data_IF_792317557464
#
_entry.id   IF_792317557464
#
_cell.length_a   1.000
_cell.length_b   1.000
_cell.length_c   1.000
_cell.angle_alpha   90.00
_cell.angle_beta   90.00
_cell.angle_gamma   90.00
#
_symmetry.space_group_name_H-M   'P 1'
#
loop_
_entity.id
_entity.type
_entity.pdbx_description
1 polymer ?
#
# COMPACT_ATOMS: atom_id res chain seq x y z
N UNK A 1 6.30 -5.94 12.91
CA UNK A 1 5.25 -6.16 12.04
C UNK A 1 4.11 -5.98 12.72
N UNK A 2 4.26 -5.52 14.12
CA UNK A 2 2.64 -5.50 14.69
C UNK A 2 1.25 -4.90 14.26
N UNK A 3 1.96 -3.50 13.66
CA UNK A 3 0.08 -2.79 13.10
C UNK A 3 -0.34 -3.05 11.92
N UNK A 4 0.16 -4.66 11.38
CA UNK A 4 -0.24 -4.97 9.82
C UNK A 4 -1.26 -6.12 10.10
N UNK A 5 -0.75 -7.29 11.35
CA UNK A 5 -1.66 -7.97 11.16
C UNK A 5 -2.53 -8.61 12.11
N UNK A 6 -2.85 -6.68 12.25
CA UNK A 6 -4.22 -6.65 13.29
C UNK A 6 -5.76 -6.27 12.53
N UNK A 7 -5.04 -5.64 11.12
CA UNK A 7 -6.13 -5.53 10.26
C UNK A 7 -6.26 -5.99 8.93
N UNK A 8 -5.20 -7.42 9.07
CA UNK A 8 -5.22 -7.94 7.76
C UNK A 8 -5.65 -9.30 7.95
N UNK A 9 -6.30 -10.39 7.49
CA UNK A 9 -6.18 -11.76 8.02
C UNK A 9 -5.43 -12.34 7.68
N UNK A 10 -4.70 -11.98 5.98
CA UNK A 10 -3.69 -13.46 5.42
C UNK A 10 -2.82 -11.56 5.37
N UNK A 11 -1.87 -11.50 6.22
CA UNK A 11 -0.31 -10.19 5.90
C UNK A 11 0.21 -10.92 4.63
N UNK A 12 0.50 -12.17 4.52
CA UNK A 12 1.18 -12.67 3.85
C UNK A 12 0.83 -12.68 2.35
N UNK A 13 -0.17 -12.55 2.15
CA UNK A 13 -0.99 -11.92 0.83
C UNK A 13 -0.41 -10.82 0.47
N UNK A 14 -0.67 -9.89 1.36
CA UNK A 14 -0.31 -8.46 0.81
C UNK A 14 0.56 -8.75 0.90
N UNK A 15 1.66 -8.59 1.29
CA UNK A 15 2.94 -8.32 1.49
C UNK A 15 3.48 -9.00 0.10
N UNK A 16 3.25 -10.08 -0.10
CA UNK A 16 3.12 -10.77 -1.70
C UNK A 16 3.31 -10.24 -2.77
N UNK A 17 1.92 -9.10 -2.97
CA UNK A 17 1.15 -8.53 -3.81
C UNK A 17 2.61 -7.09 -3.77
N UNK A 18 2.09 -6.60 -2.59
CA UNK A 18 3.10 -5.09 -2.79
C UNK A 18 4.24 -5.11 -3.35
N UNK A 19 5.34 -6.48 -2.79
CA UNK A 19 6.35 -6.88 -3.32
C UNK A 19 6.32 -6.99 -4.99
N UNK A 20 5.10 -7.52 -5.71
CA UNK A 20 4.86 -8.10 -6.75
C UNK A 20 5.20 -6.23 -7.41
N UNK A 21 4.07 -5.55 -7.14
CA UNK A 21 3.74 -4.22 -7.65
C UNK A 21 4.99 -3.66 -7.43
N UNK A 22 5.60 -3.46 -6.60
CA UNK A 22 6.66 -2.36 -6.16
C UNK A 22 8.34 -2.99 -6.67
N UNK A 23 8.18 -4.53 -7.41
CA UNK A 23 9.42 -5.16 -8.09
C UNK A 23 10.40 -5.02 -6.56
N UNK A 24 10.01 -5.37 -5.76
CA UNK A 24 11.07 -5.40 -4.46
C UNK A 24 11.77 -4.11 -3.69
N UNK A 25 11.44 -2.96 -5.17
CA UNK A 25 11.36 -1.59 -4.25
C UNK A 25 11.76 -1.04 -2.83
N UNK A 26 12.39 -1.20 -2.11
CA UNK A 26 12.32 -0.71 -0.75
C UNK A 26 11.42 0.80 -0.21
N UNK A 27 11.83 1.99 -1.33
CA UNK A 27 10.88 3.30 -1.18
C UNK A 27 9.12 2.90 -1.30
N UNK A 28 9.06 2.36 -2.59
CA UNK A 28 7.75 2.15 -2.83
C UNK A 28 7.02 1.24 -2.14
N UNK A 29 8.16 -0.06 -1.71
CA UNK A 29 7.25 -0.84 -0.61
C UNK A 29 6.70 -0.45 1.07
N UNK A 30 7.66 0.34 1.19
CA UNK A 30 7.53 1.27 2.55
C UNK A 30 6.26 2.25 2.34
N UNK A 31 6.28 2.76 1.61
CA UNK A 31 4.94 3.45 1.29
C UNK A 31 3.57 3.23 0.86
N UNK A 32 3.36 1.84 0.65
CA UNK A 32 2.14 0.99 0.41
C UNK A 32 2.26 0.69 1.91
N UNK A 33 3.28 -0.09 2.31
CA UNK A 33 2.75 -0.53 3.87
C UNK A 33 1.93 0.77 4.70
N UNK A 34 2.81 1.80 4.73
CA UNK A 34 2.23 2.98 5.33
C UNK A 34 0.85 3.50 4.68
N UNK A 35 0.30 3.40 3.68
CA UNK A 35 -1.12 3.20 3.24
C UNK A 35 -1.60 2.46 3.90
N UNK A 36 -1.49 1.44 3.32
CA UNK A 36 -2.32 0.12 4.68
C UNK A 36 -2.84 -0.05 6.01
N UNK A 37 -1.72 0.88 6.61
CA UNK A 37 -1.79 0.25 7.60
C UNK A 37 -2.55 2.13 8.57
N UNK A 38 -2.42 3.18 7.60
CA UNK A 38 -3.22 4.58 7.66
C UNK A 38 -5.07 4.65 7.21
N UNK A 39 -5.09 2.75 6.68
CA UNK A 39 -6.73 3.11 5.92
C UNK A 39 -7.27 2.18 7.25
N UNK A 40 -8.46 3.09 7.27
CA UNK A 40 -9.27 3.18 8.28
C UNK A 40 -10.25 1.79 8.59
N UNK A 41 -10.40 1.84 7.31
CA UNK A 41 -11.65 0.47 6.75
C UNK A 41 -11.11 -0.52 6.93
N UNK A 42 -11.75 -1.70 7.55
CA UNK A 42 -11.53 -3.70 7.66
C UNK A 42 -11.02 -3.47 6.36
N UNK A 43 -10.34 -4.28 5.79
CA UNK A 43 -9.02 -4.98 4.70
C UNK A 43 -10.45 -6.14 4.58
N UNK A 44 -10.76 -6.25 3.28
CA UNK A 44 -11.76 -7.62 2.82
C UNK A 44 -10.92 -8.84 2.87
N UNK A 45 -11.62 -9.47 3.80
CA UNK A 45 -10.88 -11.02 3.67
C UNK A 45 -10.89 -11.89 2.27
N UNK A 46 -10.01 -12.29 2.23
CA UNK A 46 -10.20 -13.34 0.74
C UNK A 46 -10.06 -12.40 -0.18
N UNK A 47 -10.23 -10.97 -0.40
CA UNK A 47 -9.71 -10.45 -1.34
C UNK A 47 -8.64 -9.13 -1.48
N UNK A 48 -8.03 -9.30 -0.32
CA UNK A 48 -6.87 -8.56 -0.21
C UNK A 48 -5.62 -8.64 -1.18
N UNK A 49 -5.84 -10.05 -1.77
CA UNK A 49 -4.99 -8.81 -3.24
C UNK A 49 -5.62 -7.44 -4.28
N UNK A 50 -6.91 -8.04 -4.40
CA UNK A 50 -7.67 -7.40 -5.39
C UNK A 50 -7.93 -5.54 -5.03
N UNK A 51 -7.33 -5.52 -3.26
CA UNK A 51 -7.53 -4.52 -2.64
C UNK A 51 -6.42 -3.62 -2.46
N UNK A 52 -5.06 -4.38 -2.67
CA UNK A 52 -3.57 -4.14 -2.65
C UNK A 52 -3.81 -3.46 -4.01
N UNK A 53 -3.93 -4.18 -5.23
CA UNK A 53 -3.85 -3.30 -6.55
C UNK A 53 -4.85 -2.16 -6.58
N UNK A 54 -6.07 -1.95 -6.23
CA UNK A 54 -6.89 -1.09 -6.36
C UNK A 54 -6.12 0.03 -4.98
N UNK A 55 -5.33 -0.11 -4.31
CA UNK A 55 -5.09 0.73 -3.22
C UNK A 55 -3.39 1.36 -3.79
N UNK A 56 -2.86 -0.16 -4.88
CA UNK A 56 -1.65 0.74 -5.34
C UNK A 56 -2.01 1.72 -6.77
N UNK A 57 -2.83 1.18 -7.64
CA UNK A 57 -3.17 2.20 -8.17
C UNK A 57 -3.78 3.57 -7.98
N UNK A 58 -4.79 3.77 -7.28
CA UNK A 58 -5.58 4.85 -6.72
C UNK A 58 -4.45 5.73 -5.80
N UNK A 59 -3.29 5.05 -5.36
CA UNK A 59 -2.49 6.04 -4.54
C UNK A 59 -0.98 6.69 -4.85
N UNK A 60 -0.39 5.25 -6.31
CA UNK A 60 0.79 5.25 -6.43
C UNK A 60 0.53 5.54 -8.02
N UNK A 61 -0.53 5.48 -8.48
CA UNK A 61 -0.90 5.51 -9.96
C UNK A 61 -1.66 6.99 -10.30
N UNK A 62 -2.72 6.70 -9.33
CA UNK A 62 -3.66 7.81 -9.63
C UNK A 62 -2.82 9.51 -8.92
N UNK A 63 -2.58 9.30 -7.95
CA UNK A 63 -2.45 10.24 -6.95
C UNK A 63 -0.81 10.54 -6.81
N UNK A 64 -0.32 10.11 -7.55
CA UNK A 64 1.35 10.16 -7.59
C UNK A 64 1.52 11.85 -7.85
N UNK A 65 0.44 12.18 -9.19
CA UNK A 65 0.43 13.75 -9.09
C UNK A 65 0.53 14.76 -8.27
N UNK A 66 -0.59 14.49 -7.54
CA UNK A 66 -1.13 14.76 -6.47
C UNK A 66 -0.12 14.91 -5.25
N UNK A 67 0.61 14.14 -4.87
CA UNK A 67 1.60 13.70 -4.01
C UNK A 67 2.99 14.16 -4.27
N UNK A 68 3.49 14.15 -5.86
CA UNK A 68 4.94 14.35 -5.76
C UNK A 68 5.09 15.86 -6.45
N UNK A 69 3.85 16.82 -5.52
CA UNK A 69 4.41 17.99 -5.57
C UNK A 69 5.31 18.32 -3.94
N UNK A 70 6.86 18.06 -4.08
CA UNK A 70 7.16 18.59 -3.38
C UNK A 70 7.37 20.16 -2.93
N UNK A 71 6.67 20.33 -2.09
CA UNK A 71 6.55 22.15 -1.40
C UNK A 71 7.69 22.44 -1.29
N UNK A 72 8.60 22.01 -1.79
CA UNK A 72 9.82 22.26 -1.63
C UNK A 72 11.07 22.79 -2.86
N UNK A 73 10.59 23.37 -3.78
CA UNK A 73 11.64 24.34 -4.68
C UNK A 73 11.68 25.86 -4.18
N UNK A 74 12.29 25.90 -3.13
CA UNK A 74 12.45 26.93 -2.65
C UNK A 74 14.12 27.21 -2.48
#
# INVERSE_FOLDING_TARGET
MQGLTEKISNPEIVLKEVLAWTNGQPFLTQKICRLIRNYSAAIPTNNEAKWVEKLVRTNVIENWEIQDRPEHLR
#
